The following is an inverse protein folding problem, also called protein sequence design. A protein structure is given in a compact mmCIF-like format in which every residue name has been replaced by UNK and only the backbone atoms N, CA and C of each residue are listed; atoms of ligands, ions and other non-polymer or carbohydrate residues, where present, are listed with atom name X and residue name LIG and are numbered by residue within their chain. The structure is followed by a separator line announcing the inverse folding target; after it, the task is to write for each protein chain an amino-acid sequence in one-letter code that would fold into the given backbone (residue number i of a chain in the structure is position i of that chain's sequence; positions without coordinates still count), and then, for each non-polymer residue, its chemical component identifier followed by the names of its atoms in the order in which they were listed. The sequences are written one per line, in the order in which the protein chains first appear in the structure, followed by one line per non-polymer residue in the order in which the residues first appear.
data_IF_389061116471
#
_entry.id   IF_389061116471
#
_cell.length_a   1.000
_cell.length_b   1.000
_cell.length_c   1.000
_cell.angle_alpha   90.00
_cell.angle_beta   90.00
_cell.angle_gamma   90.00
#
_symmetry.space_group_name_H-M   'P 1'
#
loop_
_entity.id
_entity.type
_entity.pdbx_description
1 polymer ?
#
# COMPACT_ATOMS: atom_id res chain seq x y z
N UNK A 1 6.57 -3.51 11.60
CA UNK A 1 5.33 -2.46 11.23
C UNK A 1 4.39 -3.41 12.42
N UNK A 2 3.92 -1.62 12.98
CA UNK A 2 2.36 -1.97 13.79
C UNK A 2 1.60 -1.59 13.57
N UNK A 3 0.34 -1.21 13.38
CA UNK A 3 -0.72 -0.42 12.98
C UNK A 3 -1.23 0.73 13.79
N UNK A 4 -0.96 0.36 15.05
CA UNK A 4 -1.00 1.89 15.63
C UNK A 4 0.00 2.96 15.55
N UNK A 5 1.19 2.79 14.77
CA UNK A 5 2.40 4.02 14.20
C UNK A 5 1.44 3.81 13.06
N UNK A 6 1.03 3.75 11.80
CA UNK A 6 0.46 3.66 10.85
C UNK A 6 0.12 4.91 10.17
N UNK A 7 -1.11 5.84 11.19
CA UNK A 7 -1.94 6.62 10.97
C UNK A 7 -1.10 7.78 10.85
N UNK A 8 0.02 7.93 11.80
CA UNK A 8 0.94 9.43 11.77
C UNK A 8 2.35 8.73 11.04
N UNK A 9 2.49 7.29 10.64
CA UNK A 9 3.39 7.78 9.36
C UNK A 9 2.54 7.98 8.30
N UNK A 10 1.38 7.67 7.85
CA UNK A 10 0.54 7.90 7.13
C UNK A 10 0.82 9.42 6.45
N UNK A 11 0.33 10.18 7.69
CA UNK A 11 0.48 11.51 7.80
C UNK A 11 1.25 12.27 7.20
N UNK A 12 2.48 11.59 7.66
CA UNK A 12 3.42 12.28 7.02
C UNK A 12 3.70 12.09 5.61
N UNK A 13 3.55 11.03 5.11
CA UNK A 13 3.62 10.95 3.67
C UNK A 13 3.00 11.74 2.87
N UNK A 14 1.14 11.84 3.52
CA UNK A 14 0.70 12.66 2.40
C UNK A 14 1.17 14.23 2.91
N UNK A 15 1.84 14.92 3.45
CA UNK A 15 2.42 15.84 3.83
C UNK A 15 3.49 16.38 2.68
N UNK A 16 4.28 15.01 2.39
CA UNK A 16 5.51 14.93 2.11
C UNK A 16 5.27 14.73 0.08
N UNK A 17 4.46 14.02 -0.37
CA UNK A 17 3.74 13.61 -1.18
C UNK A 17 2.75 14.26 -1.64
N UNK A 18 2.72 15.47 -2.31
CA UNK A 18 1.42 16.55 -2.24
C UNK A 18 0.65 15.58 -3.36
N UNK A 19 0.68 14.89 -3.97
CA UNK A 19 -0.44 14.65 -5.10
C UNK A 19 -1.43 13.51 -4.41
N UNK A 20 -1.15 13.42 -2.81
CA UNK A 20 -2.59 13.15 -2.11
C UNK A 20 -3.40 13.96 -1.65
N UNK A 21 -4.78 13.74 -2.00
CA UNK A 21 -5.79 15.07 -1.99
C UNK A 21 -6.56 14.41 -0.26
N UNK A 22 -6.58 13.31 -0.21
CA UNK A 22 -7.39 12.80 0.96
C UNK A 22 -6.82 11.77 1.70
N UNK A 23 -7.03 11.21 2.84
CA UNK A 23 -6.91 10.40 3.83
C UNK A 23 -7.59 10.05 4.85
N UNK A 24 -8.26 8.87 4.18
CA UNK A 24 -9.42 8.54 4.99
C UNK A 24 -9.00 7.30 6.00
N UNK A 25 -9.35 7.12 7.43
CA UNK A 25 -9.33 6.17 8.17
C UNK A 25 -10.71 5.21 8.20
N UNK A 26 -10.18 4.04 7.71
CA UNK A 26 -11.71 3.30 7.34
C UNK A 26 -11.65 2.26 8.75
N UNK A 27 -10.96 1.73 9.17
CA UNK A 27 -10.90 1.11 10.22
C UNK A 27 -9.64 1.33 11.49
N UNK A 28 -9.89 1.17 12.72
CA UNK A 28 -8.78 1.91 13.92
C UNK A 28 -8.84 1.06 14.73
N UNK A 29 -8.31 0.12 15.14
CA UNK A 29 -8.43 -0.40 16.61
C UNK A 29 -6.90 -0.24 17.13
N UNK A 30 -6.13 -0.82 17.91
CA UNK A 30 -5.22 -1.06 18.81
C UNK A 30 -4.20 -1.87 17.86
N UNK A 31 -4.44 -2.94 16.93
CA UNK A 31 -3.64 -3.94 16.55
C UNK A 31 -4.59 -3.91 15.27
N UNK A 32 -5.48 -3.44 14.45
CA UNK A 32 -5.68 -3.76 13.40
C UNK A 32 -6.24 -1.95 12.38
N UNK A 33 -5.64 -1.42 11.55
CA UNK A 33 -6.01 -0.96 10.94
C UNK A 33 -6.30 -0.68 9.31
N UNK A 34 -7.16 0.18 8.61
CA UNK A 34 -7.25 0.33 7.34
C UNK A 34 -7.15 1.66 7.12
N UNK A 35 -6.53 1.94 5.73
CA UNK A 35 -6.18 3.60 5.83
C UNK A 35 -6.35 3.56 3.98
N UNK A 36 -6.80 4.85 3.62
CA UNK A 36 -6.62 4.99 2.29
C UNK A 36 -6.43 6.44 1.95
N UNK A 37 -5.11 6.58 1.06
CA UNK A 37 -4.65 7.68 0.26
C UNK A 37 -4.82 8.07 -1.27
N UNK A 38 -6.09 8.85 -1.30
CA UNK A 38 -6.50 8.91 -2.87
C UNK A 38 -5.88 10.08 -3.35
N UNK A 39 -5.35 9.81 -4.40
CA UNK A 39 -4.68 11.02 -5.52
C UNK A 39 -5.79 11.37 -5.96
N UNK A 40 -7.06 10.36 -6.22
CA UNK A 40 -8.34 10.73 -6.77
C UNK A 40 -9.44 9.97 -6.65
N UNK A 41 -10.81 10.12 -6.50
CA UNK A 41 -11.61 9.22 -6.17
C UNK A 41 -11.58 7.93 -6.71
N UNK A 42 -10.75 7.49 -7.93
CA UNK A 42 -10.80 6.02 -8.36
C UNK A 42 -9.52 5.73 -8.20
N UNK A 43 -8.20 6.77 -7.63
CA UNK A 43 -6.93 6.06 -7.34
C UNK A 43 -6.26 6.43 -6.40
N UNK A 44 -6.53 5.00 -5.47
CA UNK A 44 -5.77 5.48 -4.10
C UNK A 44 -4.95 4.15 -3.64
N UNK A 45 -4.01 4.82 -2.64
CA UNK A 45 -3.49 3.56 -1.95
C UNK A 45 -4.40 3.11 -0.79
N UNK A 46 -4.13 1.43 -0.99
CA UNK A 46 -4.55 1.30 0.53
C UNK A 46 -3.87 0.44 1.41
N UNK A 47 -3.83 0.88 2.05
CA UNK A 47 -3.11 0.02 3.41
C UNK A 47 -3.97 -0.96 4.19
N UNK A 48 -3.86 -1.65 4.63
CA UNK A 48 -4.55 -2.97 5.66
C UNK A 48 -3.27 -3.63 6.71
N UNK A 49 -3.14 -3.68 8.17
CA UNK A 49 -2.56 -4.66 8.93
C UNK A 49 -2.96 -4.73 10.18
N UNK A 50 -3.05 -6.36 10.07
CA UNK A 50 -3.55 -6.83 11.29
C UNK A 50 -2.10 -7.31 12.11
N UNK A 51 -1.79 -6.95 13.32
CA UNK A 51 -0.69 -6.95 13.82
C UNK A 51 -0.78 -8.38 14.88
N UNK A 52 -2.19 -8.92 14.76
CA UNK A 52 -2.12 -10.08 15.54
C UNK A 52 -1.97 -11.39 14.40
N UNK A 53 -1.86 -11.49 13.52
CA UNK A 53 -1.60 -12.14 12.21
C UNK A 53 -0.45 -12.18 11.34
N UNK A 54 0.21 -10.84 11.65
CA UNK A 54 1.29 -10.22 10.94
C UNK A 54 1.29 -10.26 9.55
N UNK A 55 -0.54 -9.87 9.02
CA UNK A 55 -1.24 -9.21 7.90
C UNK A 55 -0.53 -8.04 7.56
N UNK A 56 -0.41 -7.81 6.46
CA UNK A 56 0.06 -6.65 5.65
C UNK A 56 -0.53 -6.56 3.84
N UNK A 57 -1.50 -5.51 3.69
CA UNK A 57 -1.73 -5.58 2.45
C UNK A 57 -1.76 -3.88 1.97
N UNK A 58 -0.57 -3.79 1.01
CA UNK A 58 -0.34 -2.61 0.44
C UNK A 58 -0.80 -2.73 -1.09
N UNK A 59 -1.68 -1.88 -1.51
CA UNK A 59 -2.15 -2.29 -2.83
C UNK A 59 -2.27 -0.66 -3.22
N UNK A 60 -1.74 -0.30 -4.29
CA UNK A 60 -2.09 0.53 -5.22
C UNK A 60 -3.82 0.48 -5.98
N UNK A 61 -4.84 1.10 -6.17
CA UNK A 61 -6.18 0.75 -6.71
C UNK A 61 -6.14 1.88 -7.68
N UNK A 62 -6.74 0.76 -8.75
CA UNK A 62 -7.27 2.19 -9.77
C UNK A 62 -8.59 1.52 -10.36
N UNK A 63 -9.65 2.39 -10.28
CA UNK A 63 -10.96 1.85 -10.77
C UNK A 63 -11.43 0.22 -10.47
N UNK A 64 -11.02 0.43 -9.33
CA UNK A 64 -11.73 -0.75 -8.33
C UNK A 64 -10.83 -2.14 -8.65
N UNK A 65 -9.38 -2.13 -9.19
CA UNK A 65 -8.84 -2.96 -10.22
C UNK A 65 -7.35 -2.72 -9.13
N UNK A 66 -7.08 -3.51 -8.90
CA UNK A 66 -5.34 -4.07 -8.05
C UNK A 66 -4.24 -3.84 -9.15
N UNK A 67 -3.40 -2.24 -8.98
CA UNK A 67 -2.56 -2.30 -10.27
C UNK A 67 -1.01 -2.44 -9.76
N UNK A 68 -0.96 -2.41 -8.91
CA UNK A 68 0.12 -3.61 -7.73
C UNK A 68 -0.06 -2.81 -6.08
N UNK A 69 0.91 -4.13 -5.80
CA UNK A 69 0.49 -4.48 -4.46
C UNK A 69 1.95 -5.39 -3.46
N UNK A 70 2.23 -5.05 -2.52
CA UNK A 70 2.86 -6.22 -1.98
C UNK A 70 2.11 -6.50 -0.21
N UNK A 71 2.21 -7.89 -0.07
CA UNK A 71 1.51 -8.11 0.56
C UNK A 71 1.97 -9.05 1.59
N UNK A 72 2.43 -9.09 2.92
CA UNK A 72 2.71 -9.85 3.84
C UNK A 72 1.65 -10.60 4.78
N UNK A 73 1.75 -12.18 4.55
CA UNK A 73 0.59 -13.10 5.45
C UNK A 73 1.62 -14.05 6.32
N UNK A 74 1.29 -13.60 7.35
CA UNK A 74 2.16 -14.53 8.46
C UNK A 74 3.38 -14.44 8.49
N UNK A 75 4.32 -13.21 8.19
CA UNK A 75 5.76 -12.63 8.12
C UNK A 75 6.24 -12.98 6.53
N UNK A 76 5.33 -13.30 5.57
CA UNK A 76 5.50 -13.75 4.56
C UNK A 76 5.58 -12.74 3.51
N UNK A 77 6.21 -12.07 2.72
CA UNK A 77 6.31 -10.74 1.71
C UNK A 77 6.09 -11.45 0.52
N UNK A 78 5.07 -11.38 -0.64
CA UNK A 78 5.09 -11.42 -1.76
C UNK A 78 4.26 -9.79 -2.35
N UNK A 79 5.01 -9.85 -3.83
CA UNK A 79 4.52 -8.68 -4.91
C UNK A 79 3.15 -9.31 -5.94
N UNK A 80 2.55 -8.21 -5.99
CA UNK A 80 1.72 -8.28 -7.54
C UNK A 80 1.68 -7.06 -8.37
N UNK A 81 2.22 -7.31 -9.51
CA UNK A 81 2.44 -6.40 -10.24
C UNK A 81 1.35 -5.64 -11.44
N UNK A 82 1.64 -4.44 -11.56
CA UNK A 82 0.62 -4.35 -13.03
C UNK A 82 0.34 -5.36 -14.24
N UNK A 83 1.51 -5.87 -14.65
CA UNK A 83 1.37 -6.62 -15.24
C UNK A 83 0.46 -8.30 -15.13
N UNK A 84 0.87 -8.32 -14.12
CA UNK A 84 0.19 -9.65 -14.04
C UNK A 84 -0.32 -9.87 -12.14
N UNK A 85 -1.50 -9.10 -12.15
CA UNK A 85 -1.84 -8.66 -10.57
C UNK A 85 -2.47 -9.77 -9.79
N UNK A 86 -2.93 -10.92 -10.63
CA UNK A 86 -3.40 -12.00 -9.85
C UNK A 86 -2.45 -13.04 -9.67
N UNK A 87 -1.21 -12.56 -9.95
CA UNK A 87 -0.15 -13.84 -9.61
C UNK A 87 0.89 -12.97 -8.34
N UNK A 88 0.91 -14.17 -7.91
CA UNK A 88 2.42 -13.94 -6.53
C UNK A 88 3.45 -14.16 -7.27
N UNK A 89 4.60 -12.36 -6.92
CA UNK A 89 5.80 -12.50 -7.20
C UNK A 89 6.47 -13.35 -6.40
N UNK A 90 6.93 -14.59 -6.09
CA UNK A 90 7.76 -15.15 -5.50
C UNK A 90 9.30 -15.26 -5.69
N UNK A 91 9.86 -13.89 -6.35
CA UNK A 91 11.17 -14.14 -6.53
C UNK A 91 11.93 -13.08 -5.25
N UNK A 92 13.23 -13.47 -5.40
CA UNK A 92 13.59 -12.61 -4.29
C UNK A 92 13.49 -10.93 -3.97
N UNK A 93 13.26 -10.17 -5.13
CA UNK A 93 12.48 -8.94 -5.06
C UNK A 93 11.86 -8.73 -4.69
N UNK A 94 10.39 -9.69 -4.87
CA UNK A 94 8.63 -9.81 -4.63
C UNK A 94 8.68 -10.07 -2.69
N UNK A 95 10.08 -10.93 -2.19
CA UNK A 95 9.73 -11.44 -1.06
C UNK A 95 10.03 -10.39 -0.25
N UNK A 96 11.35 -9.60 -0.77
CA UNK A 96 11.28 -8.66 0.34
C UNK A 96 10.70 -7.52 1.21
N UNK A 97 10.65 -8.24 2.35
CA UNK A 97 9.97 -6.92 3.01
C UNK A 97 10.09 -5.01 2.85
N UNK A 98 8.77 -4.10 2.62
CA UNK A 98 9.19 -2.89 2.65
C UNK A 98 8.62 -1.75 3.59
N UNK A 99 9.06 -0.71 3.68
CA UNK A 99 8.88 -0.05 4.20
C UNK A 99 7.70 0.96 3.65
N UNK A 100 6.39 1.52 4.12
CA UNK A 100 5.49 2.45 3.83
C UNK A 100 6.38 3.13 2.53
N UNK A 101 7.25 4.30 2.99
CA UNK A 101 7.75 5.49 2.11
C UNK A 101 9.05 4.20 1.00
N UNK A 102 8.99 3.11 0.92
CA UNK A 102 9.79 2.51 0.10
C UNK A 102 8.39 1.99 -0.70
N UNK A 103 7.22 1.66 -0.88
CA UNK A 103 6.56 1.08 -1.64
C UNK A 103 5.75 2.44 -1.97
N UNK A 104 5.58 3.45 -1.84
CA UNK A 104 4.94 4.61 -2.38
C UNK A 104 6.10 4.99 -3.52
N UNK A 105 7.30 4.89 -3.29
CA UNK A 105 8.34 5.09 -3.81
C UNK A 105 7.90 4.08 -5.03
N UNK A 106 7.78 3.09 -5.35
CA UNK A 106 7.25 2.06 -5.91
C UNK A 106 5.74 2.22 -6.95
N UNK A 107 5.29 2.56 -6.01
CA UNK A 107 3.48 3.31 -6.20
C UNK A 107 4.50 4.66 -7.19
N UNK A 108 4.79 5.66 -7.44
CA UNK A 108 5.12 6.39 -8.08
C UNK A 108 6.13 6.34 -9.26
N UNK A 109 6.67 4.58 -9.59
CA UNK A 109 7.19 4.50 -10.68
C UNK A 109 6.10 4.14 -11.71
N UNK A 110 5.13 3.05 -11.14
CA UNK A 110 4.38 2.70 -11.32
C UNK A 110 3.67 3.35 -12.13
N UNK A 111 2.92 4.67 -11.63
CA UNK A 111 2.05 5.45 -11.75
C UNK A 111 2.45 6.38 -13.25
N UNK A 112 3.94 6.30 -13.19
CA UNK A 112 4.66 7.14 -14.26
C UNK A 112 4.49 6.38 -15.55
N UNK A 113 5.06 4.91 -15.37
CA UNK A 113 5.12 3.88 -16.47
C UNK A 113 3.87 3.70 -17.23
N UNK A 114 2.45 3.81 -16.23
CA UNK A 114 1.17 3.99 -16.77
C UNK A 114 0.22 5.52 -16.97
N UNK A 115 1.09 6.09 -17.50
CA UNK A 115 0.86 7.62 -17.27
C UNK A 115 0.03 8.04 -16.75
N UNK A 116 0.04 7.72 -15.35
CA UNK A 116 -1.44 8.15 -14.18
C UNK A 116 -1.00 9.01 -13.67
N UNK A 117 -1.69 9.86 -13.21
CA UNK A 117 -1.49 11.00 -12.48
C UNK A 117 -0.69 11.26 -11.04
#
# INVERSE_FOLDING_TARGET
MKASDLPATLGTEVKRRKYFVRMDVLEQTLRLVKIRLYISHDLFFQIYRNDRYQTTNLALIYNGQRLYARDELDGHWHRHTHRTPEEHDTSKEGKRSVEISEFLDEVEKVLAKLDLP
#
